data_IF_828643617642
#
_entry.id   IF_828643617642
#
_cell.length_a   1.000
_cell.length_b   1.000
_cell.length_c   1.000
_cell.angle_alpha   90.00
_cell.angle_beta   90.00
_cell.angle_gamma   90.00
#
_symmetry.space_group_name_H-M   'P 1'
#
loop_
_entity.id
_entity.type
_entity.pdbx_description
1 polymer ?
#
# COMPACT_ATOMS: atom_id res chain seq x y z
N UNK A 1 -20.53 -2.05 -62.55
CA UNK A 1 -19.58 -2.66 -61.54
C UNK A 1 -18.69 -1.91 -60.08
N UNK A 2 -19.51 -1.60 -58.85
CA UNK A 2 -19.02 -0.64 -58.10
C UNK A 2 -18.50 -1.51 -57.04
N UNK A 3 -16.93 -0.83 -56.89
CA UNK A 3 -16.38 -2.09 -55.37
C UNK A 3 -16.70 -0.66 -54.49
N UNK A 4 -17.16 -1.43 -53.47
CA UNK A 4 -17.72 -1.09 -51.99
C UNK A 4 -16.24 -0.86 -51.08
N UNK A 5 -15.76 0.24 -50.69
CA UNK A 5 -14.87 0.75 -49.85
C UNK A 5 -15.26 0.46 -48.08
N UNK A 6 -15.00 -0.85 -47.79
CA UNK A 6 -15.41 -0.68 -46.17
C UNK A 6 -14.41 0.19 -45.49
N UNK A 7 -14.96 1.15 -44.50
CA UNK A 7 -13.95 1.88 -43.65
C UNK A 7 -13.66 1.03 -42.78
N UNK A 8 -12.51 0.90 -42.13
CA UNK A 8 -12.34 0.51 -40.77
C UNK A 8 -12.78 1.70 -39.27
N UNK A 9 -13.47 0.92 -38.60
CA UNK A 9 -13.37 1.82 -37.84
C UNK A 9 -12.13 2.03 -36.67
N UNK A 10 -11.52 3.73 -36.63
CA UNK A 10 -10.32 3.77 -35.75
C UNK A 10 -10.23 2.76 -34.70
N UNK A 11 -9.14 2.51 -34.22
CA UNK A 11 -8.71 1.84 -33.03
C UNK A 11 -8.39 3.35 -31.84
N UNK A 12 -9.44 3.77 -30.88
CA UNK A 12 -8.82 4.84 -29.90
C UNK A 12 -7.65 4.60 -28.96
N UNK A 13 -6.59 4.65 -28.95
CA UNK A 13 -5.53 4.57 -28.29
C UNK A 13 -5.10 5.15 -27.57
N UNK A 14 -5.93 4.95 -26.19
CA UNK A 14 -5.67 5.75 -25.07
C UNK A 14 -4.60 5.90 -25.00
N UNK A 15 -3.65 6.39 -24.62
CA UNK A 15 -2.32 7.18 -24.37
C UNK A 15 -2.01 6.98 -23.24
N UNK A 16 -1.49 5.83 -22.67
CA UNK A 16 -0.68 5.64 -21.19
C UNK A 16 -0.03 6.90 -20.88
N UNK A 17 -0.19 7.60 -19.71
CA UNK A 17 0.86 8.50 -19.13
C UNK A 17 1.69 7.32 -18.67
N UNK A 18 2.94 7.87 -20.03
CA UNK A 18 4.49 7.56 -19.02
C UNK A 18 4.38 8.05 -17.93
N UNK A 19 4.17 7.72 -16.51
CA UNK A 19 4.55 7.99 -15.22
C UNK A 19 5.81 7.50 -15.35
N UNK A 20 6.59 8.69 -15.40
CA UNK A 20 8.25 8.19 -14.72
C UNK A 20 8.36 8.29 -13.79
N UNK A 21 8.82 7.31 -12.93
CA UNK A 21 8.54 6.84 -11.68
C UNK A 21 9.77 8.38 -11.10
N UNK A 22 9.33 8.37 -9.29
CA UNK A 22 10.30 9.07 -9.12
C UNK A 22 11.45 8.52 -8.80
N UNK A 23 13.06 9.31 -8.94
CA UNK A 23 14.35 8.86 -8.68
C UNK A 23 14.02 8.18 -6.75
N UNK A 24 14.59 6.96 -6.78
CA UNK A 24 14.89 6.19 -5.81
C UNK A 24 13.71 5.70 -4.91
N UNK A 25 12.54 5.67 -6.01
CA UNK A 25 11.43 5.22 -5.77
C UNK A 25 11.63 3.69 -6.17
N UNK A 26 11.04 2.25 -5.46
CA UNK A 26 10.99 1.18 -5.42
C UNK A 26 9.69 0.83 -5.24
N UNK A 27 8.56 0.82 -6.23
CA UNK A 27 7.35 0.01 -6.40
C UNK A 27 7.21 -1.29 -5.61
N UNK A 28 6.22 -1.21 -4.57
CA UNK A 28 5.88 -1.59 -3.46
C UNK A 28 5.78 -3.19 -4.20
N UNK A 29 5.70 -4.75 -2.68
CA UNK A 29 5.25 -5.49 -2.71
C UNK A 29 3.68 -5.75 -2.52
N UNK A 30 3.08 -6.10 -3.38
CA UNK A 30 1.22 -6.01 -3.00
C UNK A 30 0.77 -7.53 -3.11
N UNK A 31 0.57 -7.45 -2.07
CA UNK A 31 -0.01 -9.31 -1.90
C UNK A 31 -1.23 -9.43 -2.63
N UNK A 32 -1.90 -10.72 -3.43
CA UNK A 32 -2.88 -11.23 -3.74
C UNK A 32 -4.29 -11.32 -2.60
N UNK A 33 -5.33 -11.60 -3.53
CA UNK A 33 -6.39 -11.71 -2.22
C UNK A 33 -6.10 -13.68 -2.51
N UNK A 34 -6.58 -13.93 -1.30
CA UNK A 34 -6.79 -15.47 -1.14
C UNK A 34 -8.22 -15.54 -0.11
N UNK A 35 -8.74 -16.88 -0.69
CA UNK A 35 -10.44 -17.24 0.29
C UNK A 35 -10.01 -17.68 1.75
N UNK A 36 -8.56 -18.11 1.91
CA UNK A 36 -8.71 -18.73 3.43
C UNK A 36 -6.72 -18.20 3.12
N UNK A 37 -6.36 -18.25 4.68
CA UNK A 37 -5.36 -18.00 5.13
C UNK A 37 -4.22 -19.74 4.62
N UNK A 38 -2.98 -19.46 4.14
CA UNK A 38 -2.74 -20.95 4.46
C UNK A 38 -1.91 -21.07 5.69
N UNK A 39 -2.03 -22.71 5.58
CA UNK A 39 -1.37 -23.20 6.82
C UNK A 39 0.30 -23.23 6.40
N UNK A 40 1.00 -23.80 7.58
CA UNK A 40 2.58 -24.32 7.99
C UNK A 40 3.63 -23.42 8.25
N UNK A 41 4.62 -24.26 8.70
CA UNK A 41 5.49 -22.98 9.20
C UNK A 41 6.23 -22.51 8.10
N UNK A 42 6.28 -22.33 6.88
CA UNK A 42 6.19 -21.13 6.03
C UNK A 42 6.29 -20.00 5.92
N UNK A 43 4.95 -20.38 6.99
CA UNK A 43 3.97 -18.48 6.75
C UNK A 43 4.57 -17.51 7.75
N UNK A 44 4.37 -16.62 7.50
CA UNK A 44 4.03 -15.76 8.94
C UNK A 44 2.69 -15.12 8.69
N UNK A 45 2.40 -14.39 9.96
CA UNK A 45 0.69 -14.02 9.94
C UNK A 45 1.05 -12.32 9.78
N UNK A 46 1.05 -11.66 9.73
CA UNK A 46 0.34 -10.26 10.08
C UNK A 46 -1.45 -9.24 10.19
N UNK A 47 -0.99 -8.55 11.11
CA UNK A 47 -2.30 -7.80 10.87
C UNK A 47 -2.21 -6.96 9.73
N UNK A 48 -3.54 -6.81 9.21
CA UNK A 48 -3.68 -6.06 7.48
C UNK A 48 -3.98 -4.82 8.41
N UNK A 49 -3.01 -3.93 8.47
CA UNK A 49 -3.37 -2.47 8.94
C UNK A 49 -4.45 -1.38 7.93
N UNK A 50 -4.97 -0.82 8.09
CA UNK A 50 -5.80 0.16 8.02
C UNK A 50 -5.66 1.51 7.17
N UNK A 51 -4.67 1.75 6.65
CA UNK A 51 -4.03 2.74 6.13
C UNK A 51 -3.55 3.48 4.85
N UNK A 52 -2.62 4.08 4.34
CA UNK A 52 -1.65 4.31 3.79
C UNK A 52 -0.38 4.04 3.45
N UNK A 53 -0.23 3.05 2.22
CA UNK A 53 1.01 2.52 1.73
C UNK A 53 1.76 3.49 1.62
N UNK A 54 3.46 3.47 2.67
CA UNK A 54 4.24 4.31 2.52
C UNK A 54 5.78 3.41 2.02
N UNK A 55 6.31 3.39 1.32
CA UNK A 55 7.52 3.45 0.61
C UNK A 55 9.04 4.33 1.59
N UNK A 56 9.09 4.29 2.54
CA UNK A 56 10.08 5.51 3.35
C UNK A 56 11.27 5.07 2.86
N UNK A 57 11.86 6.23 2.74
CA UNK A 57 13.21 6.17 2.15
C UNK A 57 14.25 7.39 2.26
N UNK A 58 15.17 6.65 3.42
CA UNK A 58 16.66 7.49 3.93
C UNK A 58 17.94 7.63 3.18
N UNK A 59 18.07 8.52 2.73
CA UNK A 59 19.69 8.83 2.09
C UNK A 59 20.45 9.97 2.89
N UNK A 60 21.67 9.68 2.54
CA UNK A 60 22.90 10.37 3.14
C UNK A 60 22.20 12.16 3.19
N UNK A 61 21.40 12.48 2.11
CA UNK A 61 21.25 13.73 2.33
C UNK A 61 19.09 14.31 3.01
N UNK A 62 18.44 13.42 2.88
CA UNK A 62 17.04 13.49 2.93
C UNK A 62 16.26 12.31 3.71
N UNK A 63 14.93 12.32 3.48
CA UNK A 63 14.08 11.10 3.95
C UNK A 63 12.70 11.98 2.94
N UNK A 64 12.67 10.80 2.11
CA UNK A 64 11.44 10.80 1.30
C UNK A 64 10.32 9.60 1.65
N UNK A 65 9.24 9.79 1.83
CA UNK A 65 7.79 9.29 1.65
C UNK A 65 6.91 9.10 0.57
N UNK A 66 7.20 7.92 0.07
CA UNK A 66 6.77 7.53 -1.21
C UNK A 66 5.09 6.69 -0.86
N UNK A 67 4.18 7.37 -1.56
CA UNK A 67 2.98 6.78 -1.75
C UNK A 67 2.99 5.52 -2.63
N UNK A 68 2.08 4.54 -2.54
CA UNK A 68 2.01 3.55 -3.67
C UNK A 68 2.16 3.38 -5.21
N UNK A 69 1.80 4.72 -5.91
CA UNK A 69 2.42 4.75 -6.74
C UNK A 69 3.16 5.76 -7.38
N UNK A 70 3.86 6.22 -6.09
CA UNK A 70 5.47 7.15 -5.90
C UNK A 70 4.60 8.20 -5.89
N UNK A 71 3.54 8.87 -5.23
CA UNK A 71 3.34 10.21 -4.96
C UNK A 71 4.04 10.75 -3.81
N UNK A 72 4.66 11.90 -3.70
CA UNK A 72 5.65 12.32 -2.59
C UNK A 72 4.82 12.95 -1.14
N UNK A 73 4.73 12.25 -0.65
CA UNK A 73 4.08 12.36 1.01
C UNK A 73 4.76 12.97 1.97
N UNK A 74 6.10 13.35 1.88
CA UNK A 74 7.15 13.78 2.83
C UNK A 74 6.38 14.58 3.44
N UNK A 75 6.13 15.63 3.07
CA UNK A 75 5.22 16.78 4.18
C UNK A 75 4.03 16.57 4.81
N UNK A 76 3.31 15.33 4.39
CA UNK A 76 2.31 14.71 5.41
C UNK A 76 2.77 13.78 6.54
N UNK A 77 3.31 13.54 6.93
CA UNK A 77 3.56 12.97 7.91
C UNK A 77 4.86 13.14 8.70
N UNK A 78 4.94 14.17 9.53
CA UNK A 78 6.26 14.73 9.92
C UNK A 78 6.71 13.80 10.78
N UNK A 79 5.92 13.19 11.81
CA UNK A 79 7.14 12.25 13.02
C UNK A 79 7.53 10.77 12.10
N UNK A 80 6.73 10.56 11.40
CA UNK A 80 7.30 9.37 10.21
C UNK A 80 9.02 10.14 9.88
N UNK A 81 8.88 11.27 9.53
CA UNK A 81 10.61 11.92 8.59
C UNK A 81 11.62 12.05 10.29
N UNK A 82 10.82 12.50 11.07
CA UNK A 82 11.70 12.67 12.05
C UNK A 82 12.36 11.52 12.63
N UNK A 83 11.57 10.25 12.49
CA UNK A 83 11.78 9.09 12.62
C UNK A 83 12.95 8.57 12.04
N UNK A 84 12.77 8.35 11.04
CA UNK A 84 13.37 7.84 9.62
C UNK A 84 14.98 8.72 9.71
N UNK A 85 14.91 9.95 10.22
CA UNK A 85 15.55 10.66 9.96
C UNK A 85 17.20 10.28 10.92
N UNK A 86 16.39 9.92 12.30
CA UNK A 86 17.58 9.31 12.97
C UNK A 86 18.38 7.48 12.35
N UNK A 87 17.71 7.38 11.51
CA UNK A 87 18.13 6.13 11.19
C UNK A 87 19.52 5.90 9.93
N UNK A 88 20.24 4.89 10.18
CA UNK A 88 21.47 5.14 8.54
C UNK A 88 20.54 5.19 7.49
N UNK A 89 21.26 5.29 6.29
CA UNK A 89 20.76 5.25 4.67
C UNK A 89 19.76 4.11 5.09
N UNK A 90 18.41 3.76 4.72
CA UNK A 90 17.38 3.00 4.32
C UNK A 90 16.61 3.27 3.32
N UNK A 91 15.75 1.83 3.16
CA UNK A 91 14.05 1.95 2.47
C UNK A 91 13.68 0.79 3.40
N UNK A 92 12.65 1.73 3.95
CA UNK A 92 11.64 0.61 4.36
C UNK A 92 10.43 0.61 3.96
N UNK A 93 9.49 -0.78 4.15
CA UNK A 93 8.05 -0.56 3.46
C UNK A 93 7.16 -0.70 4.92
N UNK A 94 6.14 0.11 4.57
CA UNK A 94 5.35 -0.11 5.85
C UNK A 94 3.59 0.43 5.33
N UNK A 95 2.95 0.75 6.46
CA UNK A 95 1.51 1.12 6.37
C UNK A 95 1.48 2.31 7.60
N UNK A 96 1.26 3.58 6.97
CA UNK A 96 1.17 4.75 7.52
C UNK A 96 -0.67 4.79 8.35
N UNK A 97 -0.32 5.26 9.47
CA UNK A 97 -1.92 5.15 10.59
C UNK A 97 -1.97 6.32 11.67
N UNK A 98 -3.14 6.43 11.82
CA UNK A 98 -3.63 7.45 12.88
C UNK A 98 -4.54 6.60 13.25
N UNK A 99 -4.49 7.06 14.94
CA UNK A 99 -4.82 6.31 15.87
C UNK A 99 -6.32 7.84 16.21
N UNK A 100 -7.26 7.40 16.53
CA UNK A 100 -8.51 8.13 17.16
C UNK A 100 -7.74 8.82 18.73
N UNK A 101 -8.97 9.10 19.65
CA UNK A 101 -8.07 9.71 20.82
C UNK A 101 -8.28 8.31 21.98
N UNK A 102 -9.18 7.39 21.51
CA UNK A 102 -9.16 5.90 22.27
C UNK A 102 -7.97 5.05 21.75
N UNK A 103 -7.09 5.33 20.75
CA UNK A 103 -5.91 4.75 20.25
C UNK A 103 -6.11 3.42 19.72
N UNK A 104 -7.43 3.93 18.69
CA UNK A 104 -8.18 3.01 17.76
C UNK A 104 -7.30 3.27 16.13
N UNK A 105 -6.69 2.88 15.53
CA UNK A 105 -6.71 3.32 14.10
C UNK A 105 -7.59 3.07 13.08
N UNK A 106 -7.76 4.46 12.53
CA UNK A 106 -8.56 5.31 11.78
C UNK A 106 -8.49 5.56 10.70
N UNK A 107 -8.63 4.87 9.22
CA UNK A 107 -8.42 5.32 8.30
C UNK A 107 -9.38 6.60 7.73
N UNK A 108 -10.21 6.96 8.17
CA UNK A 108 -11.17 8.26 8.02
C UNK A 108 -10.13 9.82 8.44
N UNK A 109 -9.74 9.32 9.51
CA UNK A 109 -8.95 10.42 9.66
C UNK A 109 -7.74 10.96 8.96
N UNK A 110 -7.13 9.50 8.69
CA UNK A 110 -6.01 9.61 6.84
C UNK A 110 -6.81 10.44 5.92
N UNK A 111 -7.51 9.13 5.71
CA UNK A 111 -8.64 10.11 4.33
C UNK A 111 -8.56 11.69 4.45
N UNK A 112 -8.93 12.15 5.28
CA UNK A 112 -9.49 14.01 5.58
C UNK A 112 -8.72 14.66 6.20
N UNK A 113 -7.14 13.96 5.73
CA UNK A 113 -5.75 14.57 6.48
C UNK A 113 -6.24 15.11 7.83
N UNK A 114 -6.75 14.40 8.68
CA UNK A 114 -7.05 15.17 10.21
C UNK A 114 -6.12 13.90 10.92
N UNK A 115 -4.75 14.80 11.57
CA UNK A 115 -3.78 14.19 12.82
C UNK A 115 -2.58 13.57 11.75
N UNK A 116 -2.51 13.97 10.48
CA UNK A 116 -1.56 13.52 9.67
C UNK A 116 -0.16 13.59 10.37
N UNK A 117 0.04 15.32 11.69
CA UNK A 117 1.04 15.14 12.23
C UNK A 117 1.13 14.49 13.31
N UNK A 118 -0.05 13.12 13.53
CA UNK A 118 0.16 11.80 14.64
C UNK A 118 0.40 11.04 14.10
N UNK A 119 1.16 10.46 12.68
CA UNK A 119 0.81 9.39 11.93
C UNK A 119 2.58 8.36 12.16
N UNK A 120 1.88 7.09 12.78
CA UNK A 120 3.00 6.45 12.58
C UNK A 120 3.02 5.52 11.41
N UNK A 121 4.40 4.92 11.26
CA UNK A 121 4.27 3.84 10.34
C UNK A 121 4.75 2.52 11.11
N UNK A 122 3.81 1.68 10.58
CA UNK A 122 3.75 0.40 11.02
C UNK A 122 5.12 -0.54 9.73
N UNK A 123 6.34 -0.39 10.19
CA UNK A 123 7.21 -1.05 9.29
C UNK A 123 6.88 -2.97 9.34
N UNK A 124 7.39 -2.95 8.28
CA UNK A 124 6.90 -4.32 7.72
C UNK A 124 7.89 -5.31 7.01
N UNK A 125 8.97 -4.68 6.35
CA UNK A 125 9.52 -4.70 5.01
C UNK A 125 10.77 -3.58 5.23
N UNK A 126 12.15 -4.35 4.77
CA UNK A 126 13.42 -4.23 4.61
C UNK A 126 13.95 -4.06 3.06
N UNK A 127 13.62 -2.96 2.57
CA UNK A 127 14.04 -2.74 0.99
C UNK A 127 15.83 -3.14 0.47
N UNK A 128 16.49 -2.15 1.40
CA UNK A 128 17.59 -1.53 1.39
C UNK A 128 18.18 -1.09 2.66
N UNK A 129 19.43 -1.40 2.92
CA UNK A 129 19.94 -0.72 4.42
C UNK A 129 21.41 -0.57 3.70
N UNK A 130 21.75 0.48 4.28
CA UNK A 130 23.22 1.31 3.72
C UNK A 130 22.98 1.37 2.15
N UNK A 131 24.25 0.40 1.74
CA UNK A 131 24.26 0.17 -0.20
C UNK A 131 23.33 -1.18 -0.42
N UNK A 132 23.56 -1.97 0.37
CA UNK A 132 22.91 -3.11 0.08
C UNK A 132 21.54 -3.18 0.29
N UNK A 133 21.40 -3.95 -1.00
CA UNK A 133 19.89 -4.21 -1.78
C UNK A 133 19.35 -5.50 -1.13
N UNK A 134 18.41 -5.80 0.21
CA UNK A 134 18.28 -6.40 0.42
C UNK A 134 17.10 -7.21 0.09
N UNK A 135 16.08 -6.70 -1.05
CA UNK A 135 15.02 -7.98 -1.92
C UNK A 135 15.26 -8.98 -2.27
N UNK A 136 17.09 -8.95 -2.67
CA UNK A 136 16.98 -10.93 -2.70
C UNK A 136 16.85 -12.27 -1.42
N UNK A 137 17.39 -10.92 -0.21
CA UNK A 137 17.06 -11.95 0.99
C UNK A 137 15.48 -13.11 1.12
N UNK A 138 16.04 -13.47 1.84
CA UNK A 138 14.47 -13.87 2.34
C UNK A 138 13.87 -13.48 3.60
N UNK A 139 12.42 -12.94 3.48
CA UNK A 139 11.29 -12.29 4.30
C UNK A 139 12.38 -12.41 5.61
N UNK A 140 12.41 -13.72 6.24
CA UNK A 140 12.62 -14.28 7.56
C UNK A 140 14.13 -13.04 7.85
N UNK A 141 14.88 -12.53 7.15
CA UNK A 141 15.87 -12.27 6.81
C UNK A 141 15.83 -11.04 7.30
N UNK A 142 15.04 -10.28 6.32
CA UNK A 142 14.54 -8.50 6.20
C UNK A 142 13.99 -8.20 7.29
N UNK A 143 13.27 -9.39 8.03
CA UNK A 143 12.37 -8.76 9.24
C UNK A 143 13.35 -9.05 10.56
N UNK A 144 14.07 -9.76 10.17
CA UNK A 144 15.01 -10.01 11.85
C UNK A 144 16.04 -8.60 11.61
N UNK A 145 16.46 -8.27 10.49
CA UNK A 145 17.58 -6.80 9.87
C UNK A 145 16.13 -5.87 10.69
N UNK A 146 15.02 -5.64 10.65
CA UNK A 146 14.48 -4.39 10.02
C UNK A 146 14.23 -4.43 11.68
N UNK A 147 13.70 -5.15 12.22
CA UNK A 147 13.30 -5.34 14.20
C UNK A 147 14.95 -4.55 14.76
N UNK A 148 16.27 -5.31 14.37
CA UNK A 148 17.38 -5.18 14.87
C UNK A 148 17.51 -3.08 14.72
N UNK A 149 17.53 -2.64 13.29
CA UNK A 149 16.86 -1.22 13.05
C UNK A 149 16.13 -0.08 13.73
N UNK A 150 14.94 -0.73 13.91
CA UNK A 150 14.29 -0.35 14.61
C UNK A 150 13.53 -0.01 16.08
N UNK A 151 14.17 -1.46 16.19
CA UNK A 151 13.46 -2.53 17.98
C UNK A 151 11.87 -2.32 17.51
N UNK A 152 10.89 -2.59 18.85
CA UNK A 152 9.43 -2.88 18.61
C UNK A 152 8.69 -1.67 18.24
N UNK A 153 9.54 -0.72 19.34
CA UNK A 153 8.67 0.71 18.86
C UNK A 153 9.39 1.73 19.25
N UNK A 154 9.59 3.04 18.04
CA UNK A 154 9.71 4.63 18.47
C UNK A 154 8.98 5.45 18.03
N UNK A 155 9.38 6.56 18.66
CA UNK A 155 8.15 7.92 17.78
C UNK A 155 7.59 7.49 16.48
N UNK A 156 6.81 7.59 15.79
CA UNK A 156 6.89 7.62 14.43
C UNK A 156 7.26 6.32 13.82
N UNK A 157 7.65 5.14 13.84
CA UNK A 157 8.02 3.98 13.31
C UNK A 157 7.36 2.60 14.49
N UNK A 158 7.01 2.21 14.21
CA UNK A 158 6.03 0.81 14.90
C UNK A 158 6.38 -0.33 14.34
N UNK A 159 7.18 -1.47 14.68
CA UNK A 159 7.43 -2.92 13.89
C UNK A 159 5.96 -3.82 14.03
N UNK A 160 5.47 -3.86 12.26
CA UNK A 160 4.69 -4.45 12.34
C UNK A 160 4.67 -6.16 12.83
N UNK A 161 4.19 -6.45 13.80
CA UNK A 161 4.54 -7.72 14.65
C UNK A 161 3.72 -8.70 13.18
N UNK A 162 4.72 -10.20 14.03
CA UNK A 162 3.76 -11.20 13.10
C UNK A 162 3.71 -12.41 13.96
N UNK A 163 3.16 -13.20 13.63
CA UNK A 163 2.64 -14.48 14.33
C UNK A 163 3.39 -15.63 13.70
N UNK A 164 4.07 -16.67 13.71
CA UNK A 164 4.89 -17.66 13.07
C UNK A 164 4.21 -18.69 12.77
N UNK A 165 3.82 -19.06 11.44
CA UNK A 165 3.05 -19.87 10.94
C UNK A 165 3.09 -21.61 11.92
N UNK A 166 4.24 -21.99 11.95
CA UNK A 166 4.58 -22.92 13.12
C UNK A 166 4.26 -23.38 14.64
N UNK A 167 3.98 -21.85 15.00
CA UNK A 167 3.31 -21.60 16.30
C UNK A 167 1.35 -21.54 16.12
N UNK A 168 1.15 -21.16 15.62
CA UNK A 168 -0.33 -20.50 15.04
C UNK A 168 -1.09 -20.94 13.85
N UNK A 169 -1.77 -21.45 13.55
CA UNK A 169 -2.78 -22.03 12.26
C UNK A 169 -2.86 -20.15 11.72
N UNK A 170 -2.89 -19.70 10.27
CA UNK A 170 -3.41 -19.16 10.03
C UNK A 170 -4.87 -18.60 9.79
N UNK A 171 -5.53 -19.73 10.31
CA UNK A 171 -6.98 -19.49 10.02
C UNK A 171 -7.74 -19.45 11.41
N UNK A 172 -6.74 -19.49 12.46
CA UNK A 172 -7.19 -19.31 13.84
C UNK A 172 -6.60 -17.73 13.60
N UNK A 173 -5.59 -17.37 13.53
CA UNK A 173 -5.16 -15.94 13.48
C UNK A 173 -6.22 -15.40 12.75
N UNK A 174 -6.41 -15.36 11.53
CA UNK A 174 -7.90 -14.74 10.51
C UNK A 174 -8.89 -14.81 11.86
N UNK A 175 -9.30 -15.35 12.05
CA UNK A 175 -10.51 -15.66 13.22
C UNK A 175 -10.35 -14.79 14.80
N UNK A 176 -9.30 -14.52 14.93
CA UNK A 176 -9.26 -13.61 16.43
C UNK A 176 -8.85 -12.22 15.68
N UNK A 177 -8.10 -12.09 14.69
CA UNK A 177 -8.53 -10.68 13.76
C UNK A 177 -9.95 -10.31 13.63
N UNK A 178 -10.72 -10.80 13.21
CA UNK A 178 -11.97 -10.87 12.48
C UNK A 178 -12.96 -10.29 13.79
N UNK A 179 -12.89 -11.52 14.98
CA UNK A 179 -13.41 -11.04 16.32
C UNK A 179 -13.30 -9.70 17.38
N UNK A 180 -12.04 -9.49 16.81
CA UNK A 180 -11.78 -8.18 17.20
C UNK A 180 -11.65 -7.25 16.04
N UNK A 181 -12.89 -7.40 15.06
CA UNK A 181 -12.77 -5.90 14.08
C UNK A 181 -11.88 -5.33 13.13
N UNK A 182 -10.69 -5.96 13.35
CA UNK A 182 -9.45 -6.25 12.34
C UNK A 182 -9.99 -6.24 10.65
N UNK A 183 -9.08 -5.21 10.03
CA UNK A 183 -9.37 -5.38 8.80
C UNK A 183 -8.94 -6.45 7.79
N UNK A 184 -8.35 -7.32 8.75
CA UNK A 184 -7.97 -8.75 8.08
C UNK A 184 -6.12 -9.19 8.68
N UNK A 185 -6.00 -10.12 7.96
CA UNK A 185 -4.47 -10.29 8.48
C UNK A 185 -3.49 -10.56 6.54
N UNK A 186 -2.67 -10.59 6.50
CA UNK A 186 -1.58 -10.84 5.73
C UNK A 186 -0.95 -11.72 5.67
N UNK A 187 -0.70 -13.20 4.97
CA UNK A 187 0.06 -14.03 5.19
C UNK A 187 1.57 -13.77 4.05
N UNK A 188 2.78 -13.94 4.63
CA UNK A 188 3.84 -13.97 4.04
C UNK A 188 5.21 -14.89 3.80
N UNK A 189 5.27 -15.52 2.97
CA UNK A 189 6.02 -16.88 2.59
C UNK A 189 7.91 -16.49 3.21
N UNK A 190 8.28 -17.23 4.16
CA UNK A 190 9.16 -16.68 5.06
C UNK A 190 10.59 -16.76 4.21
N UNK A 191 10.67 -17.74 3.03
CA UNK A 191 11.63 -17.81 2.05
C UNK A 191 11.46 -17.14 1.12
N UNK A 192 10.33 -16.00 0.69
CA UNK A 192 10.41 -15.00 -0.14
C UNK A 192 10.79 -13.79 -0.30
N UNK A 193 11.10 -13.77 -1.94
CA UNK A 193 11.65 -11.89 -1.88
C UNK A 193 11.06 -10.90 -2.04
N UNK A 194 11.87 -9.85 -1.80
CA UNK A 194 11.01 -9.04 -2.21
C UNK A 194 10.65 -8.38 -3.83
N UNK A 195 9.36 -8.57 -4.37
CA UNK A 195 8.96 -8.42 -5.60
C UNK A 195 8.19 -7.18 -5.83
N UNK A 196 8.44 -6.00 -6.62
CA UNK A 196 7.30 -5.12 -7.07
C UNK A 196 6.57 -5.29 -7.79
N UNK A 197 5.41 -5.00 -7.09
CA UNK A 197 4.10 -5.18 -7.84
C UNK A 197 3.48 -6.75 -6.97
N UNK A 198 3.09 -7.19 -7.65
CA UNK A 198 2.13 -8.29 -7.55
C UNK A 198 2.64 -9.60 -7.54
N UNK A 199 2.57 -10.30 -5.95
CA UNK A 199 3.39 -11.64 -5.06
C UNK A 199 2.14 -12.65 -4.74
N UNK A 200 3.35 -13.41 -5.32
CA UNK A 200 1.63 -15.17 -5.06
C UNK A 200 2.43 -15.08 -3.82
N UNK A 201 3.66 -14.64 -3.25
CA UNK A 201 3.80 -15.43 -1.55
C UNK A 201 3.69 -14.34 -0.68
N UNK A 202 2.79 -13.21 -1.19
CA UNK A 202 1.69 -12.75 -0.36
C UNK A 202 0.48 -12.54 -0.09
N UNK A 203 -0.37 -13.27 0.74
CA UNK A 203 -1.39 -13.50 0.48
C UNK A 203 -2.56 -12.47 1.27
N UNK A 204 -3.30 -11.57 1.23
CA UNK A 204 -4.48 -11.21 2.21
C UNK A 204 -5.63 -11.78 2.01
N UNK A 205 -6.37 -11.95 3.41
CA UNK A 205 -7.46 -12.19 3.76
C UNK A 205 -8.28 -10.97 4.53
N UNK A 206 -9.48 -10.71 3.99
CA UNK A 206 -10.11 -9.24 4.60
C UNK A 206 -11.28 -10.08 5.19
N UNK A 207 -11.34 -9.55 6.65
CA UNK A 207 -12.61 -9.44 7.29
C UNK A 207 -14.43 -8.99 6.98
N UNK A 208 -14.75 -9.46 6.34
CA UNK A 208 -16.09 -8.92 5.58
C UNK A 208 -17.05 -8.24 6.29
N UNK A 209 -16.36 -8.02 7.49
CA UNK A 209 -17.31 -6.93 8.56
C UNK A 209 -17.23 -6.00 8.97
N UNK A 210 -15.40 -5.75 8.55
CA UNK A 210 -14.47 -4.59 8.90
C UNK A 210 -15.03 -3.57 8.32
N UNK A 211 -14.72 -2.38 8.99
CA UNK A 211 -15.27 -0.83 8.28
C UNK A 211 -14.33 -0.65 6.83
N UNK A 212 -13.49 -1.04 6.88
CA UNK A 212 -12.63 -1.17 5.25
C UNK A 212 -13.03 -1.92 3.98
N UNK A 213 -13.77 -2.86 4.65
CA UNK A 213 -14.60 -4.22 3.54
C UNK A 213 -16.02 -2.73 3.08
N UNK A 214 -16.88 -2.38 4.06
CA UNK A 214 -17.83 -1.38 4.01
C UNK A 214 -17.70 -0.38 3.59
N UNK A 215 -16.62 0.56 3.64
CA UNK A 215 -16.13 1.34 2.90
C UNK A 215 -15.82 1.12 1.36
N UNK A 216 -15.17 -0.32 1.08
CA UNK A 216 -15.36 -0.53 -0.66
C UNK A 216 -16.18 -0.72 -0.88
N UNK A 217 -17.12 -0.96 -0.22
CA UNK A 217 -18.33 -1.17 -1.20
C UNK A 217 -19.30 0.18 -1.26
N UNK A 218 -19.30 1.15 -0.22
CA UNK A 218 -19.61 2.41 -0.53
C UNK A 218 -18.91 3.05 -1.49
N UNK A 219 -17.74 2.82 -1.96
CA UNK A 219 -16.96 3.34 -2.69
C UNK A 219 -17.22 2.88 -4.25
N UNK A 220 -17.54 1.49 -4.03
CA UNK A 220 -17.65 0.98 -5.73
C UNK A 220 -19.18 1.48 -6.09
N UNK A 221 -19.93 1.46 -5.12
CA UNK A 221 -21.67 1.90 -5.18
C UNK A 221 -21.66 3.45 -5.92
N UNK A 222 -20.75 4.17 -5.60
CA UNK A 222 -20.59 5.53 -5.66
C UNK A 222 -20.26 5.74 -7.13
N UNK A 223 -19.33 5.11 -7.14
CA UNK A 223 -18.45 5.20 -8.86
C UNK A 223 -19.99 4.82 -9.56
N UNK A 224 -20.73 3.39 -9.24
CA UNK A 224 -21.31 2.88 -10.35
C UNK A 224 -22.56 3.97 -10.76
N UNK A 225 -22.75 4.72 -9.34
CA UNK A 225 -23.74 5.88 -9.32
C UNK A 225 -23.67 7.22 -9.88
N UNK A 226 -22.28 7.53 -10.00
CA UNK A 226 -21.87 9.13 -10.74
C UNK A 226 -22.36 8.75 -12.35
N UNK A 227 -23.05 10.56 -12.38
CA UNK A 227 -22.72 10.51 -13.74
C UNK A 227 -21.56 10.78 -14.34
N UNK A 228 -21.78 10.05 -15.83
CA UNK A 228 -21.05 10.01 -16.77
C UNK A 228 -20.77 11.64 -17.02
N UNK A 229 -19.53 12.03 -16.73
CA UNK A 229 -19.29 13.26 -16.97
C UNK A 229 -19.57 13.49 -18.83
N UNK A 230 -21.01 14.68 -18.58
CA UNK A 230 -21.31 14.86 -20.11
C UNK A 230 -19.86 15.45 -21.13
N UNK A 231 -19.46 14.98 -22.15
CA UNK A 231 -18.73 15.67 -23.29
C UNK A 231 -19.26 16.69 -23.26
N UNK A 232 -17.91 17.74 -23.60
CA UNK A 232 -18.42 19.58 -24.05
C UNK A 232 -18.91 19.57 -24.88
N UNK A 233 -20.20 19.77 -25.13
CA UNK A 233 -20.99 20.27 -26.54
C UNK A 233 -20.31 21.20 -26.73
N UNK A 234 -19.40 21.04 -27.93
CA UNK A 234 -19.16 21.86 -28.96
C UNK A 234 -20.09 22.41 -29.70
N UNK A 235 -20.29 23.97 -29.02
CA UNK A 235 -20.86 24.77 -29.52
C UNK A 235 -20.28 25.58 -31.18
N UNK A 236 -20.79 24.94 -32.06
CA UNK A 236 -20.50 25.80 -33.38
C UNK A 236 -20.34 27.03 -33.53
N UNK A 237 -19.64 28.14 -33.08
CA UNK A 237 -20.09 29.42 -33.51
C UNK A 237 -20.09 29.63 -35.28
N UNK A 238 -21.44 29.94 -35.78
CA UNK A 238 -21.24 29.89 -37.23
C UNK A 238 -21.15 31.47 -37.41
N UNK A 239 -19.91 31.62 -38.16
CA UNK A 239 -19.58 33.06 -38.92
C UNK A 239 -20.02 33.71 -39.51
N UNK A 240 -21.05 34.85 -39.60
CA UNK A 240 -21.39 35.53 -40.55
C UNK A 240 -20.24 36.60 -41.23
N UNK A 241 -20.22 36.22 -42.89
CA UNK A 241 -20.17 36.64 -43.59
C UNK A 241 -20.56 38.30 -43.68
N UNK A 242 -19.91 39.04 -43.45
CA UNK A 242 -20.53 40.10 -44.94
C UNK A 242 -18.46 40.82 -44.36
#
# INVERSE_FOLDING_TARGET
>A
MIAGLHSTPGATTTRRRDLTLPAGFIPPCLPMMAPRPPSGSLWLHEIKHDGLRIVARKDSRSVRLYGRLGDDLTERFPLVVAAMASLPSCTIDGEAVVCDDSGVPSFDLLRRRQRDDRAFLFAFDLIELSSDDCRRDPLEQRKVVLRRLIGDTSPGLVLCKWIDGAKSEGATVFEQACSIGLEGIVSKRKDSRYISGRSPYWLKMKNPASEAARREVEDELARQTAPAVGSPTTTALANPRR
#
